data_IF_618416611250
#
_entry.id   IF_618416611250
#
_cell.length_a   1.000
_cell.length_b   1.000
_cell.length_c   1.000
_cell.angle_alpha   90.00
_cell.angle_beta   90.00
_cell.angle_gamma   90.00
#
_symmetry.space_group_name_H-M   'P 1'
#
loop_
_entity.id
_entity.type
_entity.pdbx_description
1 polymer ?
#
# COMPACT_ATOMS: atom_id res chain seq x y z
N UNK A 1 -5.11 22.30 2.22
CA UNK A 1 -5.28 20.77 2.83
C UNK A 1 -6.41 20.29 3.32
N UNK A 2 -7.16 19.53 2.56
CA UNK A 2 -8.27 18.44 3.14
C UNK A 2 -7.69 17.95 4.29
N UNK A 3 -8.37 17.76 4.97
CA UNK A 3 -7.63 17.10 6.19
C UNK A 3 -8.38 15.71 6.39
N UNK A 4 -9.70 15.64 6.17
CA UNK A 4 -10.75 14.38 5.83
C UNK A 4 -9.67 13.56 4.56
N UNK A 5 -9.70 14.57 3.46
CA UNK A 5 -8.80 13.35 2.35
C UNK A 5 -7.40 13.06 2.81
N UNK A 6 -6.61 14.08 3.60
CA UNK A 6 -5.57 13.62 4.22
C UNK A 6 -5.68 12.27 4.80
N UNK A 7 -6.35 12.38 5.62
CA UNK A 7 -6.67 11.28 6.47
C UNK A 7 -7.04 10.10 6.50
N UNK A 8 -7.75 10.00 4.98
CA UNK A 8 -8.54 8.79 4.32
C UNK A 8 -7.32 7.64 3.54
N UNK A 9 -6.52 8.77 2.84
CA UNK A 9 -4.98 8.62 2.28
C UNK A 9 -4.31 7.91 3.30
N UNK A 10 -3.78 8.24 4.75
CA UNK A 10 -3.57 7.43 4.79
C UNK A 10 -3.44 6.58 5.77
N UNK A 11 -4.75 6.38 6.08
CA UNK A 11 -5.72 5.35 6.35
C UNK A 11 -5.60 4.32 5.46
N UNK A 12 -5.74 4.25 4.26
CA UNK A 12 -5.58 3.57 2.61
C UNK A 12 -4.45 3.08 2.55
N UNK A 13 -3.11 4.21 3.11
CA UNK A 13 -1.33 3.52 2.74
C UNK A 13 -1.43 2.23 3.79
N UNK A 14 -1.80 2.88 4.84
CA UNK A 14 -1.62 1.83 6.01
C UNK A 14 -2.26 0.49 6.12
N UNK A 15 -3.55 0.41 5.60
CA UNK A 15 -3.79 -0.32 4.96
C UNK A 15 -3.51 -1.41 4.04
N UNK A 16 -2.90 -0.71 3.00
CA UNK A 16 -2.28 -1.08 2.17
C UNK A 16 -1.03 -2.03 2.32
N UNK A 17 -0.15 -1.36 3.02
CA UNK A 17 1.08 -1.80 3.38
C UNK A 17 0.73 -3.02 4.27
N UNK A 18 0.28 -3.08 5.92
CA UNK A 18 -0.27 -4.33 6.23
C UNK A 18 -0.69 -5.13 5.79
N UNK A 19 -1.61 -5.45 4.65
CA UNK A 19 -2.09 -6.29 3.61
C UNK A 19 -0.73 -7.03 2.88
N UNK A 20 0.03 -6.20 2.15
CA UNK A 20 0.78 -6.27 1.36
C UNK A 20 2.14 -7.27 1.90
N UNK A 21 2.37 -6.74 3.18
CA UNK A 21 3.26 -6.71 4.39
C UNK A 21 2.78 -8.33 4.79
N UNK A 22 1.53 -8.79 4.80
CA UNK A 22 0.92 -10.23 5.42
C UNK A 22 1.68 -11.14 4.26
N UNK A 23 2.09 -10.80 2.93
CA UNK A 23 2.13 -11.90 1.90
C UNK A 23 3.06 -12.31 2.42
N UNK A 24 3.84 -13.50 1.66
CA UNK A 24 4.59 -14.05 1.43
C UNK A 24 5.49 -13.60 0.49
N UNK A 25 6.94 -13.57 0.14
CA UNK A 25 7.12 -13.02 -1.17
C UNK A 25 6.62 -13.68 -1.94
N UNK A 26 6.84 -14.71 -2.24
CA UNK A 26 6.15 -15.60 -3.71
C UNK A 26 4.88 -15.12 -3.72
N UNK A 27 4.20 -14.85 -3.13
CA UNK A 27 2.76 -14.14 -3.30
C UNK A 27 2.95 -12.85 -3.52
N UNK A 28 3.67 -11.92 -3.26
CA UNK A 28 4.11 -10.83 -3.71
C UNK A 28 4.18 -10.89 -5.05
N UNK A 29 5.16 -11.91 -5.50
CA UNK A 29 5.66 -12.01 -7.01
C UNK A 29 4.95 -12.45 -8.20
N UNK A 30 3.75 -13.14 -7.39
CA UNK A 30 2.82 -14.05 -8.27
C UNK A 30 1.80 -12.77 -8.82
N UNK A 31 1.64 -11.63 -7.96
CA UNK A 31 1.18 -10.27 -8.23
C UNK A 31 1.95 -9.48 -8.72
N UNK A 32 3.07 -9.70 -9.10
CA UNK A 32 4.29 -8.94 -9.59
C UNK A 32 5.00 -7.84 -8.85
N UNK A 33 4.95 -7.49 -7.32
CA UNK A 33 5.05 -6.88 -6.86
C UNK A 33 6.42 -7.50 -5.82
N UNK A 34 7.60 -6.97 -6.04
CA UNK A 34 8.78 -7.25 -5.43
C UNK A 34 8.60 -6.36 -3.42
N UNK A 35 9.01 -6.96 -2.47
CA UNK A 35 8.55 -6.29 -1.04
C UNK A 35 9.16 -4.97 -0.94
N UNK A 36 10.68 -4.40 -1.61
CA UNK A 36 10.85 -3.24 -1.57
C UNK A 36 9.64 -2.41 -2.22
N UNK A 37 9.01 -3.14 -2.97
CA UNK A 37 7.95 -1.72 -3.86
C UNK A 37 6.66 -1.65 -3.05
N UNK A 38 5.97 -2.27 -1.87
CA UNK A 38 5.44 -2.04 -1.28
C UNK A 38 4.88 -0.96 -0.82
N UNK A 39 6.31 0.10 -0.41
CA UNK A 39 5.24 1.50 0.03
C UNK A 39 5.13 2.11 -1.08
N UNK A 40 5.52 2.46 -2.52
CA UNK A 40 5.06 2.44 -3.31
C UNK A 40 4.19 2.27 -3.90
N UNK A 41 3.63 1.41 -3.99
CA UNK A 41 2.05 0.69 -4.48
C UNK A 41 1.20 1.17 -3.60
N UNK A 42 1.57 0.65 -1.93
CA UNK A 42 0.62 1.32 -1.25
C UNK A 42 0.49 3.47 -0.92
N UNK A 43 1.38 3.96 -1.63
CA UNK A 43 1.46 5.36 -2.21
C UNK A 43 0.51 5.92 -3.11
N UNK A 44 0.72 4.59 -4.51
CA UNK A 44 -0.20 4.94 -5.58
C UNK A 44 -1.06 4.60 -5.17
N UNK A 45 -1.79 3.61 -4.75
CA UNK A 45 -3.07 3.25 -4.41
C UNK A 45 -3.88 3.89 -3.01
N UNK A 46 -2.94 4.89 -2.55
CA UNK A 46 -3.80 5.78 -1.11
C UNK A 46 -3.86 7.13 -2.26
N UNK A 47 -3.41 7.15 -3.48
CA UNK A 47 -3.61 8.60 -3.79
C UNK A 47 -4.85 8.60 -5.39
N UNK A 48 -4.84 7.82 -5.48
CA UNK A 48 -6.32 7.07 -5.95
C UNK A 48 -7.79 7.73 -5.81
#
# INVERSE_FOLDING_TARGET
MNLIRSYNNWRRYRNTVNELSRLSPRELNDLGILPSEIPFVARKAAAR
#
